data_IF_597972235488
#
_entry.id   IF_597972235488
#
_cell.length_a   1.000
_cell.length_b   1.000
_cell.length_c   1.000
_cell.angle_alpha   90.00
_cell.angle_beta   90.00
_cell.angle_gamma   90.00
#
_symmetry.space_group_name_H-M   'P 1'
#
loop_
_entity.id
_entity.type
_entity.pdbx_description
1 polymer ?
#
# COMPACT_ATOMS: atom_id res chain seq x y z
N UNK A 1 -11.09 -1.26 -14.19
CA UNK A 1 -11.80 -1.87 -13.28
C UNK A 1 -13.31 -1.75 -13.04
N UNK A 2 -13.94 -3.00 -12.57
CA UNK A 2 -15.18 -3.01 -12.92
C UNK A 2 -16.10 -1.90 -12.12
N UNK A 3 -17.12 -1.29 -12.52
CA UNK A 3 -18.35 -0.99 -11.11
C UNK A 3 -17.98 -2.01 -10.21
N UNK A 4 -17.94 -1.11 -8.98
CA UNK A 4 -18.27 -1.75 -8.12
C UNK A 4 -19.62 -1.90 -7.75
N UNK A 5 -20.09 -3.45 -7.19
CA UNK A 5 -21.40 -4.22 -7.18
C UNK A 5 -21.66 -3.37 -6.02
N UNK A 6 -23.21 -2.67 -6.02
CA UNK A 6 -24.07 -2.43 -5.15
C UNK A 6 -24.73 -3.35 -4.15
N UNK A 7 -24.65 -3.80 -2.74
CA UNK A 7 -25.26 -4.57 -2.21
C UNK A 7 -26.32 -4.16 -0.56
N UNK A 8 -27.53 -4.00 0.06
CA UNK A 8 -27.79 -3.71 0.95
C UNK A 8 -27.28 -5.05 1.66
N UNK A 9 -27.28 -4.69 3.54
CA UNK A 9 -27.03 -5.40 4.23
C UNK A 9 -28.02 -7.13 4.10
N UNK A 10 -29.06 -6.85 3.77
CA UNK A 10 -30.31 -7.95 3.52
C UNK A 10 -29.70 -8.90 2.62
N UNK A 11 -29.28 -8.15 1.31
CA UNK A 11 -29.14 -9.15 0.33
C UNK A 11 -27.64 -9.62 0.49
N UNK A 12 -26.62 -8.75 1.07
CA UNK A 12 -25.45 -9.41 1.45
C UNK A 12 -25.74 -10.72 2.34
N UNK A 13 -26.51 -10.65 3.33
CA UNK A 13 -26.82 -11.74 3.70
C UNK A 13 -27.47 -13.04 3.46
N UNK A 14 -28.18 -12.28 2.18
CA UNK A 14 -28.78 -13.93 1.18
C UNK A 14 -27.97 -14.62 0.50
N UNK A 15 -26.29 -13.72 -0.16
CA UNK A 15 -25.67 -13.95 -0.96
C UNK A 15 -24.44 -14.05 -0.34
N UNK A 16 -24.27 -14.38 0.79
CA UNK A 16 -22.85 -14.35 1.64
C UNK A 16 -21.41 -14.78 0.52
N UNK A 17 -21.26 -15.96 0.86
CA UNK A 17 -21.02 -17.10 0.29
C UNK A 17 -20.32 -16.48 -1.24
N UNK A 18 -21.60 -16.39 -2.40
CA UNK A 18 -21.27 -15.48 -3.48
C UNK A 18 -20.33 -14.53 -3.47
N UNK A 19 -20.66 -13.46 -2.54
CA UNK A 19 -20.38 -12.25 -2.37
C UNK A 19 -18.49 -12.34 -2.04
N UNK A 20 -18.59 -12.99 -0.99
CA UNK A 20 -16.89 -13.74 -0.79
C UNK A 20 -16.20 -14.47 -2.08
N UNK A 21 -16.57 -15.24 -2.64
CA UNK A 21 -15.54 -15.86 -3.81
C UNK A 21 -16.02 -14.32 -5.15
N UNK A 22 -16.78 -13.71 -5.48
CA UNK A 22 -16.45 -12.30 -5.86
C UNK A 22 -15.26 -11.26 -5.36
N UNK A 23 -14.92 -11.43 -4.23
CA UNK A 23 -14.71 -10.53 -3.33
C UNK A 23 -12.94 -10.88 -3.92
N UNK A 24 -12.84 -12.20 -3.41
CA UNK A 24 -11.23 -12.74 -3.79
C UNK A 24 -11.35 -13.12 -5.01
N UNK A 25 -11.73 -12.86 -6.19
CA UNK A 25 -11.80 -12.85 -7.59
C UNK A 25 -11.06 -11.44 -7.85
N UNK A 26 -11.19 -10.59 -6.78
CA UNK A 26 -10.75 -9.16 -7.10
C UNK A 26 -11.58 -7.72 -7.36
N UNK A 27 -13.26 -8.43 -7.28
CA UNK A 27 -14.15 -7.61 -7.66
C UNK A 27 -14.65 -6.78 -6.11
N UNK A 28 -14.96 -5.08 -6.18
CA UNK A 28 -15.18 -4.49 -4.49
C UNK A 28 -17.10 -4.29 -4.76
N UNK A 29 -17.12 -4.86 -3.84
CA UNK A 29 -18.51 -5.12 -3.56
C UNK A 29 -18.86 -3.88 -2.03
N UNK A 30 -19.67 -2.79 -2.79
CA UNK A 30 -20.61 -1.41 -2.00
C UNK A 30 -21.38 -2.18 -0.78
N UNK A 31 -21.51 -2.13 0.00
CA UNK A 31 -22.66 -2.59 1.20
C UNK A 31 -23.07 -1.40 2.03
N UNK A 32 -24.43 -1.31 1.80
CA UNK A 32 -25.31 -0.18 2.35
C UNK A 32 -25.99 -1.01 3.43
N UNK A 33 -25.55 -0.11 4.82
CA UNK A 33 -26.15 -0.85 6.10
C UNK A 33 -27.50 -0.29 6.11
N UNK A 34 -27.98 -0.86 7.27
CA UNK A 34 -29.82 0.26 7.50
C UNK A 34 -29.53 1.17 7.83
N UNK A 35 -28.82 2.24 8.54
CA UNK A 35 -28.72 3.15 9.07
C UNK A 35 -28.09 4.10 7.83
N UNK A 36 -27.99 3.81 6.32
CA UNK A 36 -27.24 4.26 5.57
C UNK A 36 -25.68 4.64 5.23
N UNK A 37 -25.26 4.12 6.58
CA UNK A 37 -23.65 3.93 6.40
C UNK A 37 -22.85 2.77 5.16
N UNK A 38 -21.71 3.13 4.67
CA UNK A 38 -21.46 2.00 3.59
C UNK A 38 -20.24 1.62 3.57
N UNK A 39 -20.30 0.46 3.23
CA UNK A 39 -18.75 -0.29 3.66
C UNK A 39 -18.58 -0.71 2.48
N UNK A 40 -17.23 -1.04 2.23
CA UNK A 40 -16.79 -1.62 1.16
C UNK A 40 -16.38 -2.87 1.25
N UNK A 41 -16.08 -4.36 1.00
CA UNK A 41 -15.59 -5.11 0.79
C UNK A 41 -14.54 -5.59 -0.44
N UNK A 42 -13.34 -5.73 -0.05
CA UNK A 42 -12.02 -5.57 -0.84
C UNK A 42 -11.22 -6.91 -0.42
N UNK A 43 -10.26 -7.25 -0.75
CA UNK A 43 -9.63 -8.14 -0.57
C UNK A 43 -8.44 -7.30 -0.14
N UNK A 44 -7.87 -8.19 0.66
CA UNK A 44 -6.77 -7.49 1.76
C UNK A 44 -5.73 -7.35 1.16
N UNK A 45 -4.86 -7.98 0.20
CA UNK A 45 -4.04 -8.13 -0.52
C UNK A 45 -3.85 -6.86 -1.39
N UNK A 46 -5.21 -6.06 -1.79
CA UNK A 46 -5.15 -4.86 -2.59
C UNK A 46 -5.35 -3.91 -1.70
N UNK A 47 -5.39 -3.72 -0.66
CA UNK A 47 -5.19 -2.85 0.23
C UNK A 47 -3.88 -2.56 0.88
N UNK A 48 -3.18 -3.75 0.74
CA UNK A 48 -1.88 -3.87 1.01
C UNK A 48 -0.91 -3.56 -0.07
N UNK A 49 -1.39 -3.67 -1.58
CA UNK A 49 -0.68 -3.23 -2.40
C UNK A 49 -0.41 -1.76 -2.58
N UNK A 50 -2.22 -1.24 -2.31
CA UNK A 50 -2.55 0.15 -2.13
C UNK A 50 -1.40 0.86 -1.34
N UNK A 51 -1.03 0.47 -0.27
CA UNK A 51 -0.35 0.74 0.77
C UNK A 51 1.04 0.97 0.40
N UNK A 52 1.66 0.07 -0.22
CA UNK A 52 2.89 -0.24 -0.57
C UNK A 52 3.53 0.65 -1.93
N UNK A 53 2.11 0.99 -2.84
CA UNK A 53 2.16 2.05 -3.52
C UNK A 53 2.23 3.88 -3.02
N UNK A 54 1.43 3.93 -2.13
CA UNK A 54 1.54 5.03 -1.86
C UNK A 54 2.97 5.45 -1.18
N UNK A 55 3.13 4.74 -0.22
CA UNK A 55 4.78 4.88 0.44
C UNK A 55 5.72 5.05 -0.98
N UNK A 56 5.55 4.02 -2.16
CA UNK A 56 6.37 4.46 -3.06
C UNK A 56 6.27 5.68 -3.97
N UNK A 57 5.37 6.09 -3.86
CA UNK A 57 4.89 7.50 -4.59
C UNK A 57 5.60 8.88 -3.49
N UNK A 58 5.23 8.01 -2.03
CA UNK A 58 5.80 9.28 -1.27
C UNK A 58 7.32 9.24 -1.10
N UNK A 59 8.03 8.22 -1.36
CA UNK A 59 9.69 8.20 -1.32
C UNK A 59 9.94 8.66 -2.61
N UNK A 60 9.14 8.22 -3.66
CA UNK A 60 9.69 8.63 -5.14
C UNK A 60 9.64 10.42 -5.03
N UNK A 61 8.71 10.95 -4.69
CA UNK A 61 8.22 12.46 -4.60
C UNK A 61 9.38 13.25 -3.42
N UNK A 62 10.04 12.73 -2.78
CA UNK A 62 11.19 12.83 -1.62
C UNK A 62 12.31 12.62 -2.47
N UNK A 63 12.45 11.50 -3.45
CA UNK A 63 14.11 11.78 -4.04
C UNK A 63 13.81 12.57 -4.99
N UNK A 64 12.65 12.96 -5.65
CA UNK A 64 13.02 13.96 -6.92
C UNK A 64 12.81 15.13 -6.68
N UNK A 65 12.46 15.62 -5.12
CA UNK A 65 12.82 17.22 -5.13
C UNK A 65 13.83 17.24 -4.04
N UNK A 66 14.73 15.71 -4.18
CA UNK A 66 15.97 15.82 -3.34
C UNK A 66 16.94 16.34 -4.21
N UNK A 67 17.03 15.44 -5.67
CA UNK A 67 17.15 15.89 -6.93
C UNK A 67 17.28 16.73 -7.43
N UNK A 68 16.56 17.78 -7.65
CA UNK A 68 16.01 18.96 -7.93
C UNK A 68 16.75 19.77 -6.87
N UNK A 69 16.89 19.86 -6.04
CA UNK A 69 17.97 21.01 -5.02
C UNK A 69 19.22 19.99 -5.19
N UNK A 70 19.54 19.13 -6.15
CA UNK A 70 20.93 19.06 -6.36
C UNK A 70 21.52 17.92 -5.03
N UNK A 71 20.50 17.62 -3.77
CA UNK A 71 20.95 17.10 -2.81
C UNK A 71 21.41 15.42 -3.04
N UNK A 72 21.91 14.95 -4.61
CA UNK A 72 21.55 13.42 -4.87
C UNK A 72 23.42 13.41 -4.21
N UNK A 73 23.86 12.27 -3.90
CA UNK A 73 24.89 11.78 -3.53
C UNK A 73 25.56 10.90 -4.79
N UNK A 74 26.49 10.76 -5.30
CA UNK A 74 27.31 10.26 -5.89
C UNK A 74 27.78 8.69 -5.45
N UNK A 75 27.44 7.61 -6.50
CA UNK A 75 27.97 6.66 -6.25
C UNK A 75 29.19 6.35 -5.37
N UNK A 76 30.25 7.11 -5.31
CA UNK A 76 31.74 6.98 -4.87
C UNK A 76 31.71 7.52 -3.59
N UNK A 77 30.78 8.38 -3.73
CA UNK A 77 30.70 9.05 -2.13
C UNK A 77 29.94 8.05 -1.11
N UNK A 78 28.68 7.40 -1.60
CA UNK A 78 27.78 6.55 -0.60
C UNK A 78 28.72 5.27 -0.51
N UNK A 79 29.23 4.45 -1.45
CA UNK A 79 30.12 3.43 -1.06
C UNK A 79 31.03 3.86 -0.17
N UNK A 80 31.60 5.16 0.14
CA UNK A 80 32.64 5.60 1.49
C UNK A 80 31.98 6.03 2.36
N UNK A 81 30.67 6.24 2.70
CA UNK A 81 30.06 6.55 3.65
C UNK A 81 29.74 5.11 4.30
N UNK A 82 29.11 4.26 3.45
CA UNK A 82 28.61 3.22 3.74
C UNK A 82 29.77 1.99 4.57
N UNK A 83 31.37 2.05 3.65
CA UNK A 83 32.28 1.69 4.42
C UNK A 83 32.79 1.86 6.19
N UNK A 84 32.38 3.47 6.22
CA UNK A 84 32.81 3.99 7.33
C UNK A 84 31.83 3.33 8.11
N UNK A 85 30.34 3.54 8.39
CA UNK A 85 29.80 2.67 8.65
C UNK A 85 29.36 1.58 9.27
N UNK A 86 30.17 0.59 8.10
CA UNK A 86 30.14 -0.98 8.48
C UNK A 86 31.44 -0.76 9.28
N UNK A 87 32.55 -0.16 9.19
CA UNK A 87 34.19 0.28 10.35
C UNK A 87 32.95 0.35 11.80
N UNK A 88 32.35 1.44 11.89
CA UNK A 88 31.55 1.77 13.35
C UNK A 88 30.68 0.83 13.96
N UNK A 89 30.18 -0.41 12.88
CA UNK A 89 28.98 -1.01 14.03
C UNK A 89 30.07 -2.18 14.19
N UNK A 90 30.67 -2.49 13.58
CA UNK A 90 32.22 -3.42 13.94
C UNK A 90 32.74 -3.41 15.50
N UNK A 91 32.95 -1.97 14.99
CA UNK A 91 34.11 -1.50 16.57
C UNK A 91 33.26 -1.14 17.76
N UNK A 92 31.90 -1.53 17.31
CA UNK A 92 30.75 -1.30 18.74
C UNK A 92 30.40 -2.46 19.30
N UNK A 93 30.30 -3.27 18.30
CA UNK A 93 30.13 -4.96 19.20
C UNK A 93 31.41 -5.83 19.24
N UNK A 94 32.13 -5.35 19.14
CA UNK A 94 33.61 -5.92 20.17
C UNK A 94 33.78 -5.43 21.08
#
# INVERSE_FOLDING_TARGET
MSNPKRKTITELRNSIFETFDEVVSGETQLITHKNGSMVAMVPVDQIEKLNEEIERHKNLAIGYAQALRGEGVSTSTLKQKLKKKEKSLRAKND
#
